data_IF_993303853570
#
_entry.id   IF_993303853570
#
_cell.length_a   1.000
_cell.length_b   1.000
_cell.length_c   1.000
_cell.angle_alpha   90.00
_cell.angle_beta   90.00
_cell.angle_gamma   90.00
#
_symmetry.space_group_name_H-M   'P 1'
#
loop_
_entity.id
_entity.type
_entity.pdbx_description
1 polymer ?
#
# COMPACT_ATOMS: atom_id res chain seq x y z
N UNK A 1 -59.45 -18.30 29.15
CA UNK A 1 -57.79 -18.42 29.57
C UNK A 1 -57.41 -17.81 28.17
N UNK A 2 -56.33 -16.78 28.42
CA UNK A 2 -55.96 -16.46 26.92
C UNK A 2 -54.83 -16.63 26.14
N UNK A 3 -55.68 -16.79 24.69
CA UNK A 3 -54.33 -16.64 23.51
C UNK A 3 -53.18 -15.60 23.52
N UNK A 4 -51.65 -16.45 23.29
CA UNK A 4 -50.78 -15.46 23.56
C UNK A 4 -49.86 -15.95 22.68
N UNK A 5 -50.06 -14.97 21.15
CA UNK A 5 -49.37 -15.61 20.06
C UNK A 5 -47.78 -14.85 20.13
N UNK A 6 -47.01 -15.54 20.44
CA UNK A 6 -45.81 -14.78 20.43
C UNK A 6 -45.75 -13.22 19.30
N UNK A 7 -44.79 -12.45 19.48
CA UNK A 7 -44.80 -11.68 18.45
C UNK A 7 -43.68 -11.88 17.29
N UNK A 8 -43.68 -12.40 16.21
CA UNK A 8 -42.50 -12.69 15.34
C UNK A 8 -41.98 -10.89 15.51
N UNK A 9 -40.75 -10.75 15.48
CA UNK A 9 -39.70 -9.66 15.59
C UNK A 9 -39.90 -9.34 13.62
N UNK A 10 -40.26 -8.49 13.45
CA UNK A 10 -40.09 -7.88 12.05
C UNK A 10 -38.58 -7.18 12.15
N UNK A 11 -37.47 -8.04 11.41
CA UNK A 11 -36.04 -7.60 11.23
C UNK A 11 -36.44 -6.72 10.03
N UNK A 12 -37.19 -5.70 10.62
CA UNK A 12 -36.81 -4.12 9.42
C UNK A 12 -35.18 -3.61 9.95
N UNK A 13 -34.25 -4.45 9.00
CA UNK A 13 -32.69 -4.02 8.49
C UNK A 13 -33.08 -3.00 7.35
N UNK A 14 -33.44 -1.74 7.85
CA UNK A 14 -33.26 -0.83 6.62
C UNK A 14 -31.75 -0.47 7.00
N UNK A 15 -30.52 -0.98 5.87
CA UNK A 15 -29.72 -0.44 5.25
C UNK A 15 -30.45 1.05 4.69
N UNK A 16 -29.89 1.93 5.84
CA UNK A 16 -29.47 3.24 5.50
C UNK A 16 -28.30 3.43 4.78
N UNK A 17 -28.61 2.90 3.75
CA UNK A 17 -27.14 3.65 2.69
C UNK A 17 -27.32 5.36 2.74
N UNK A 18 -26.35 5.69 3.67
CA UNK A 18 -25.63 7.05 3.57
C UNK A 18 -25.30 7.16 1.75
N UNK A 19 -26.31 7.98 1.18
CA UNK A 19 -25.66 8.13 0.04
C UNK A 19 -24.86 10.06 0.11
N UNK A 20 -23.61 9.70 0.58
CA UNK A 20 -22.66 10.80 0.24
C UNK A 20 -22.71 10.84 -1.16
N UNK A 21 -23.63 12.19 -1.24
CA UNK A 21 -23.51 13.34 -3.16
C UNK A 21 -22.13 13.44 -2.69
N UNK A 22 -20.97 12.80 -3.87
CA UNK A 22 -19.55 13.25 -4.20
C UNK A 22 -19.83 12.09 -5.58
N UNK A 23 -20.39 12.49 -6.34
CA UNK A 23 -20.50 11.51 -7.86
C UNK A 23 -18.63 11.47 -8.32
N UNK A 24 -18.59 9.99 -8.84
CA UNK A 24 -17.42 8.86 -9.03
C UNK A 24 -17.98 7.94 -9.57
N UNK A 25 -18.68 7.30 -10.61
CA UNK A 25 -19.51 6.73 -11.21
C UNK A 25 -18.31 6.16 -12.11
N UNK A 26 -18.03 7.06 -13.26
CA UNK A 26 -17.05 6.49 -13.79
C UNK A 26 -15.56 6.73 -13.63
N UNK A 27 -15.43 6.92 -12.41
CA UNK A 27 -13.60 7.06 -12.09
C UNK A 27 -12.66 6.13 -12.16
N UNK A 28 -11.74 6.37 -12.73
CA UNK A 28 -10.16 5.47 -13.12
C UNK A 28 -9.88 4.68 -12.11
N UNK A 29 -9.01 3.51 -11.12
CA UNK A 29 -8.84 3.42 -9.96
C UNK A 29 -6.87 2.93 -9.89
N UNK A 30 -6.62 3.86 -9.10
CA UNK A 30 -4.59 3.37 -8.80
C UNK A 30 -5.13 2.75 -7.56
N UNK A 31 -4.26 1.35 -7.13
CA UNK A 31 -4.21 1.34 -6.03
C UNK A 31 -2.68 0.91 -5.89
N UNK A 32 -2.16 1.25 -4.99
CA UNK A 32 -0.51 0.82 -3.91
C UNK A 32 -0.57 0.14 -3.18
N UNK A 33 -0.27 -1.37 -2.93
CA UNK A 33 -0.52 -2.28 -1.86
C UNK A 33 1.04 -1.91 -1.04
N UNK A 34 1.23 -1.35 -0.04
CA UNK A 34 2.33 -1.14 0.74
C UNK A 34 2.66 -2.99 1.70
N UNK A 35 3.42 -3.81 0.79
CA UNK A 35 3.22 -4.99 2.07
C UNK A 35 4.38 -5.40 2.44
N UNK A 36 4.56 -5.37 4.07
CA UNK A 36 5.48 -5.81 4.74
C UNK A 36 5.93 -7.33 4.71
N UNK A 37 7.19 -7.37 4.13
CA UNK A 37 7.88 -8.62 3.98
C UNK A 37 9.39 -8.83 4.76
N UNK A 38 9.23 -8.36 6.09
CA UNK A 38 10.32 -7.96 7.12
C UNK A 38 10.34 -9.96 7.38
N UNK A 39 11.26 -10.15 8.69
CA UNK A 39 11.86 -11.84 8.60
C UNK A 39 10.28 -11.91 10.17
N UNK A 40 9.56 -10.93 10.69
CA UNK A 40 8.77 -11.56 11.43
C UNK A 40 7.35 -11.93 10.41
N UNK A 41 7.14 -11.28 9.38
CA UNK A 41 6.38 -11.77 8.38
C UNK A 41 6.40 -13.68 7.74
N UNK A 42 7.99 -14.32 8.33
CA UNK A 42 7.88 -16.04 8.14
C UNK A 42 6.83 -16.60 8.52
N UNK A 43 6.97 -17.74 7.59
CA UNK A 43 6.48 -18.98 7.40
C UNK A 43 5.18 -18.84 7.09
N UNK A 44 3.56 -18.69 8.01
CA UNK A 44 2.44 -19.08 7.34
C UNK A 44 1.68 -17.24 7.28
N UNK A 45 2.76 -16.66 7.97
CA UNK A 45 2.02 -14.79 7.96
C UNK A 45 2.27 -14.37 6.53
N UNK A 46 3.52 -14.85 5.66
CA UNK A 46 3.60 -14.11 4.24
C UNK A 46 2.62 -14.94 3.68
N UNK A 47 2.42 -16.55 4.09
CA UNK A 47 1.82 -16.95 2.80
C UNK A 47 0.07 -16.33 2.98
N UNK A 48 0.13 -16.13 4.07
CA UNK A 48 -1.35 -15.51 4.05
C UNK A 48 -1.83 -14.01 3.85
N UNK A 49 -0.78 -13.43 4.09
CA UNK A 49 -0.14 -12.07 2.82
C UNK A 49 -0.28 -12.21 1.34
N UNK A 50 0.58 -13.27 0.79
CA UNK A 50 0.01 -13.41 -0.49
C UNK A 50 -1.12 -13.99 -0.86
N UNK A 51 -1.46 -14.64 -0.07
CA UNK A 51 -3.18 -15.25 -0.79
C UNK A 51 -4.21 -13.85 -0.64
N UNK A 52 -3.87 -13.07 0.75
CA UNK A 52 -4.83 -11.78 0.42
C UNK A 52 -4.54 -11.06 -0.17
N UNK A 53 -3.40 -10.62 -0.61
CA UNK A 53 -2.94 -9.79 -1.74
C UNK A 53 -3.73 -10.08 -3.03
N UNK A 54 -3.49 -11.18 -3.50
CA UNK A 54 -3.80 -11.73 -4.74
C UNK A 54 -5.85 -12.07 -4.69
N UNK A 55 -6.29 -11.97 -3.91
CA UNK A 55 -7.88 -12.43 -3.30
C UNK A 55 -8.15 -10.59 -4.03
N UNK A 56 -7.22 -9.02 -3.07
CA UNK A 56 -7.76 -8.27 -3.48
C UNK A 56 -7.55 -7.83 -5.43
N UNK A 57 -6.32 -8.16 -5.78
CA UNK A 57 -6.05 -8.14 -7.27
C UNK A 57 -6.93 -8.39 -8.01
N UNK A 58 -7.52 -10.40 -7.88
CA UNK A 58 -8.48 -10.73 -8.57
C UNK A 58 -9.88 -9.97 -8.85
N UNK A 59 -10.15 -9.29 -7.16
CA UNK A 59 -11.57 -8.21 -7.60
C UNK A 59 -11.54 -6.88 -8.31
N UNK A 60 -10.21 -6.36 -7.56
CA UNK A 60 -9.89 -4.55 -8.28
C UNK A 60 -9.44 -4.73 -9.43
N UNK A 61 -8.66 -5.54 -10.10
CA UNK A 61 -7.97 -5.48 -11.89
C UNK A 61 -8.84 -5.64 -12.52
N UNK A 62 -9.65 -5.17 -13.71
CA UNK A 62 -10.65 -4.96 -14.20
C UNK A 62 -10.44 -5.70 -15.62
N UNK A 63 -11.08 -6.25 -16.19
CA UNK A 63 -10.39 -7.48 -17.75
C UNK A 63 -10.55 -6.38 -18.72
N UNK A 64 -11.93 -5.40 -18.37
CA UNK A 64 -12.34 -4.30 -19.99
C UNK A 64 -10.95 -3.38 -18.82
N UNK A 65 -10.24 -2.95 -19.68
CA UNK A 65 -9.56 -1.35 -19.43
C UNK A 65 -10.30 0.11 -19.99
N UNK A 66 -11.12 0.00 -21.20
CA UNK A 66 -11.50 0.00 -22.05
C UNK A 66 -12.21 1.65 -21.92
N UNK A 67 -13.15 1.70 -20.81
CA UNK A 67 -13.75 2.70 -20.52
C UNK A 67 -13.14 3.69 -19.68
N UNK A 68 -12.70 2.99 -18.56
CA UNK A 68 -12.21 3.36 -17.31
C UNK A 68 -11.11 1.73 -16.52
N UNK A 69 -9.62 2.79 -16.42
CA UNK A 69 -8.73 2.22 -15.75
C UNK A 69 -8.27 1.43 -14.24
N UNK A 70 -8.30 0.57 -14.36
CA UNK A 70 -7.95 -0.38 -12.80
C UNK A 70 -6.83 -1.25 -12.63
N UNK A 71 -5.73 -0.20 -11.83
CA UNK A 71 -4.19 -0.64 -11.93
C UNK A 71 -3.80 -0.80 -10.39
N UNK A 72 -2.54 -1.89 -10.25
CA UNK A 72 -2.10 -1.85 -8.83
C UNK A 72 -0.56 -1.89 -9.41
N UNK A 73 -0.10 -1.50 -8.03
CA UNK A 73 1.23 -1.10 -8.00
C UNK A 73 1.62 -2.07 -6.38
N UNK A 74 2.80 -2.78 -6.22
CA UNK A 74 3.17 -3.34 -5.32
C UNK A 74 4.41 -2.89 -4.78
N UNK A 75 4.65 -2.57 -3.60
CA UNK A 75 5.85 -2.22 -2.81
C UNK A 75 6.16 -2.91 -1.72
N UNK A 76 6.74 -3.84 -2.41
CA UNK A 76 7.34 -4.60 -0.43
C UNK A 76 8.16 -3.56 0.19
N UNK A 77 8.69 -3.86 1.46
CA UNK A 77 9.27 -3.15 1.79
C UNK A 77 9.79 -3.91 3.29
N UNK A 78 11.10 -3.89 3.72
CA UNK A 78 11.85 -4.83 5.01
C UNK A 78 12.52 -3.31 5.53
N UNK A 79 14.12 -3.57 5.57
CA UNK A 79 15.09 -2.60 5.96
C UNK A 79 15.25 -1.10 4.86
N UNK A 80 14.54 -1.71 3.89
CA UNK A 80 14.61 -0.54 2.80
C UNK A 80 13.59 -1.08 1.68
N UNK A 81 13.49 -0.43 0.66
CA UNK A 81 12.85 -0.49 -0.46
C UNK A 81 13.61 -1.06 -1.79
N UNK A 82 13.88 -2.11 -2.38
CA UNK A 82 14.50 -2.65 -3.74
C UNK A 82 13.86 -1.56 -4.84
N UNK A 83 14.24 -0.75 -5.67
CA UNK A 83 13.62 -0.62 -6.74
C UNK A 83 14.12 -1.18 -7.94
N UNK A 84 14.91 -2.39 -8.07
CA UNK A 84 15.12 -2.36 -9.33
C UNK A 84 16.39 -1.82 -9.92
N UNK A 85 16.95 -2.36 -10.54
CA UNK A 85 18.39 -2.02 -11.57
C UNK A 85 17.38 -0.44 -12.69
N UNK A 86 17.14 -0.80 -13.43
CA UNK A 86 16.15 -0.17 -14.03
C UNK A 86 15.91 1.16 -14.01
N UNK A 87 15.37 1.40 -12.30
CA UNK A 87 15.14 2.78 -12.03
C UNK A 87 16.14 3.24 -10.91
N UNK A 88 17.02 2.94 -10.35
CA UNK A 88 17.38 2.98 -9.41
C UNK A 88 18.35 4.50 -9.98
N UNK A 89 18.89 4.74 -11.00
CA UNK A 89 19.51 5.66 -11.40
C UNK A 89 18.75 6.84 -11.92
N UNK A 90 17.57 6.58 -11.98
CA UNK A 90 16.37 7.50 -12.25
C UNK A 90 16.34 8.31 -11.02
N UNK A 91 15.94 7.20 -10.14
CA UNK A 91 15.71 7.54 -8.47
C UNK A 91 16.99 8.39 -8.10
N UNK A 92 17.38 7.99 -7.54
CA UNK A 92 18.97 8.81 -7.05
C UNK A 92 19.73 8.94 -7.61
N UNK A 93 20.17 8.99 -9.36
CA UNK A 93 21.11 9.83 -9.55
C UNK A 93 22.72 9.27 -9.71
N UNK A 94 23.03 7.90 -9.12
CA UNK A 94 23.98 6.92 -9.25
C UNK A 94 23.99 5.47 -10.18
N UNK A 95 24.84 5.45 -10.57
CA UNK A 95 24.41 4.04 -10.91
C UNK A 95 24.48 2.79 -10.23
N UNK A 96 23.62 2.00 -10.61
CA UNK A 96 23.43 0.74 -9.37
C UNK A 96 24.98 0.01 -8.77
N UNK A 97 25.33 -0.35 -8.25
CA UNK A 97 26.31 -0.94 -7.97
C UNK A 97 26.47 -2.22 -8.47
N UNK A 98 27.30 -3.27 -8.38
CA UNK A 98 27.28 -4.77 -9.59
C UNK A 98 26.72 -4.70 -10.36
N UNK A 99 25.56 -5.56 -11.23
CA UNK A 99 25.21 -6.38 -12.25
C UNK A 99 23.41 -6.68 -11.78
N UNK A 100 23.33 -7.06 -10.55
CA UNK A 100 21.84 -7.49 -10.50
C UNK A 100 21.23 -6.25 -9.72
N UNK A 101 19.99 -6.83 -9.29
CA UNK A 101 18.65 -6.40 -8.77
C UNK A 101 19.03 -6.40 -7.12
N UNK A 102 19.99 -7.12 -6.76
CA UNK A 102 20.55 -7.41 -4.83
C UNK A 102 21.38 -6.02 -4.19
N UNK A 103 21.33 -5.12 -4.88
CA UNK A 103 22.37 -3.59 -4.80
C UNK A 103 21.17 -2.49 -4.73
N UNK A 104 20.05 -2.67 -5.35
CA UNK A 104 19.47 -1.33 -5.51
C UNK A 104 18.21 -0.71 -5.05
N UNK A 105 18.48 -1.36 -3.37
CA UNK A 105 18.11 -0.71 -2.02
C UNK A 105 17.99 0.94 -2.23
N UNK A 106 16.81 1.20 -1.27
CA UNK A 106 16.79 2.60 -1.26
C UNK A 106 16.76 3.00 0.60
N UNK A 107 17.03 3.86 0.46
CA UNK A 107 16.53 4.91 2.23
C UNK A 107 15.42 5.54 2.17
N UNK A 108 15.73 6.31 3.01
CA UNK A 108 14.75 7.29 3.62
C UNK A 108 15.22 8.47 2.79
N UNK A 109 14.25 9.96 2.13
CA UNK A 109 14.90 11.17 1.46
C UNK A 109 15.24 11.99 2.78
N UNK A 110 16.17 12.91 2.63
CA UNK A 110 16.35 13.70 3.29
C UNK A 110 16.05 15.39 3.27
N UNK A 111 16.13 16.07 3.60
CA UNK A 111 15.80 17.74 2.97
C UNK A 111 14.87 17.70 3.73
N UNK A 112 14.14 18.71 2.45
CA UNK A 112 12.66 19.32 2.51
C UNK A 112 11.73 18.45 2.32
N UNK A 113 12.32 17.57 1.48
CA UNK A 113 11.31 16.63 0.28
C UNK A 113 11.05 15.54 1.21
N UNK A 114 11.92 15.23 2.17
CA UNK A 114 11.90 13.49 3.25
C UNK A 114 10.20 12.94 3.36
N UNK A 115 9.31 14.02 3.39
CA UNK A 115 7.83 13.26 3.39
C UNK A 115 6.73 13.73 2.70
N UNK A 116 7.68 14.65 1.29
CA UNK A 116 6.91 14.66 0.13
C UNK A 116 6.65 13.64 -1.01
N UNK A 117 6.12 13.62 -1.95
CA UNK A 117 5.93 13.02 -3.53
C UNK A 117 6.45 13.92 -4.54
N UNK A 118 7.46 15.15 -3.66
CA UNK A 118 8.45 15.72 -5.14
C UNK A 118 9.04 14.65 -5.64
N UNK A 119 9.26 15.05 -7.03
CA UNK A 119 9.76 14.60 -8.14
C UNK A 119 11.43 13.86 -7.38
N UNK A 120 11.95 12.85 -7.85
CA UNK A 120 13.18 11.78 -7.31
C UNK A 120 14.16 13.07 -7.97
N UNK A 121 15.55 12.66 -7.24
CA UNK A 121 16.53 13.72 -7.87
C UNK A 121 17.59 13.38 -6.83
N UNK A 122 18.80 13.68 -7.20
CA UNK A 122 19.91 12.91 -6.82
C UNK A 122 20.65 14.42 -5.65
N UNK A 123 20.73 13.69 -4.79
CA UNK A 123 21.35 14.06 -3.29
C UNK A 123 20.44 14.30 -2.20
N UNK A 124 19.18 13.77 -2.67
CA UNK A 124 18.08 13.80 -1.81
C UNK A 124 17.91 12.45 -1.09
N UNK A 125 18.77 11.46 -0.92
CA UNK A 125 18.55 10.39 -0.17
C UNK A 125 19.62 10.25 0.53
N UNK A 126 19.83 9.10 1.61
CA UNK A 126 20.57 8.86 2.58
C UNK A 126 21.32 7.49 1.80
N UNK A 127 22.36 7.47 2.04
CA UNK A 127 23.77 6.89 1.49
C UNK A 127 23.61 6.35 0.35
N UNK A 128 23.44 7.18 -0.47
CA UNK A 128 22.54 6.09 -2.37
C UNK A 128 24.43 5.32 -2.67
N UNK A 129 23.91 4.34 -3.03
CA UNK A 129 24.84 3.32 -3.40
C UNK A 129 25.62 2.48 -2.14
N UNK A 130 25.68 2.92 -0.95
CA UNK A 130 26.44 2.53 0.18
C UNK A 130 26.27 1.34 0.80
N UNK A 131 25.11 0.28 0.24
CA UNK A 131 24.22 -0.71 0.78
C UNK A 131 24.07 -1.75 0.25
N UNK A 132 24.96 -2.41 -1.10
CA UNK A 132 25.06 -2.98 -1.81
C UNK A 132 24.83 -4.99 -1.24
N UNK A 133 25.67 -4.85 0.20
CA UNK A 133 25.28 -6.05 1.02
C UNK A 133 24.66 -6.38 1.47
N UNK A 134 23.33 -4.94 2.13
CA UNK A 134 22.61 -5.63 3.19
C UNK A 134 21.45 -4.80 2.32
N UNK A 135 20.59 -4.74 1.15
CA UNK A 135 19.46 -5.15 0.16
C UNK A 135 18.82 -5.86 0.95
N UNK A 136 17.81 -5.65 1.05
CA UNK A 136 16.17 -6.47 1.97
C UNK A 136 15.25 -5.17 2.13
N UNK A 137 13.96 -5.78 1.30
CA UNK A 137 14.25 -7.25 0.72
C UNK A 137 14.88 -6.94 -0.66
N UNK A 138 14.33 -8.46 -1.27
CA UNK A 138 15.38 -8.69 -2.23
C UNK A 138 14.31 -9.02 -3.43
N UNK A 139 12.92 -8.67 -2.90
CA UNK A 139 11.60 -8.20 -3.63
C UNK A 139 11.91 -7.13 -4.37
N UNK A 140 11.64 -6.19 -5.84
CA UNK A 140 11.42 -5.23 -6.01
C UNK A 140 10.37 -4.36 -6.09
N UNK A 141 10.08 -3.05 -6.24
CA UNK A 141 9.03 -2.72 -6.35
C UNK A 141 8.17 -3.18 -8.06
N UNK A 142 7.15 -3.35 -7.86
CA UNK A 142 6.37 -3.23 -9.25
C UNK A 142 5.42 -1.94 -9.05
N UNK A 143 5.93 -1.08 -10.15
CA UNK A 143 4.75 -0.02 -10.74
C UNK A 143 3.63 -0.44 -11.61
N UNK A 144 3.13 1.12 -11.32
CA UNK A 144 1.24 0.46 -11.65
C UNK A 144 1.04 -0.29 -12.72
N UNK A 145 0.13 -1.40 -13.23
CA UNK A 145 0.14 -2.16 -13.85
C UNK A 145 -1.23 -3.11 -13.60
N UNK A 146 -1.78 -3.02 -15.02
CA UNK A 146 -3.23 -4.26 -15.15
C UNK A 146 -2.74 -5.07 -15.64
N UNK A 147 -1.93 -6.01 -15.40
CA UNK A 147 -1.51 -7.43 -15.64
C UNK A 147 -1.58 -8.48 -14.63
N UNK A 148 -3.35 -8.99 -14.71
CA UNK A 148 -3.36 -9.60 -13.09
C UNK A 148 -2.03 -11.07 -13.09
N UNK A 149 -1.70 -11.48 -14.37
CA UNK A 149 -0.72 -12.57 -14.09
C UNK A 149 0.70 -12.40 -13.35
N UNK A 150 1.02 -11.07 -14.26
CA UNK A 150 2.20 -10.41 -13.46
C UNK A 150 2.08 -9.70 -12.00
N UNK A 151 1.29 -9.24 -11.89
CA UNK A 151 1.09 -8.93 -10.21
C UNK A 151 0.96 -10.16 -9.51
N UNK A 152 0.16 -11.56 -9.88
CA UNK A 152 -0.21 -12.83 -9.08
C UNK A 152 1.46 -12.92 -9.02
N UNK A 153 2.15 -13.14 -9.77
CA UNK A 153 3.73 -14.19 -9.75
C UNK A 153 4.66 -12.94 -9.36
N UNK A 154 4.15 -12.09 -8.77
CA UNK A 154 5.23 -10.95 -8.30
C UNK A 154 4.62 -11.34 -6.67
N UNK A 155 3.56 -10.87 -6.56
CA UNK A 155 3.13 -11.20 -4.96
C UNK A 155 3.84 -13.09 -4.62
N UNK A 156 3.82 -14.17 -5.92
CA UNK A 156 4.03 -14.99 -4.82
C UNK A 156 6.09 -15.43 -4.91
N UNK A 157 6.67 -14.19 -5.31
CA UNK A 157 8.24 -14.52 -5.38
C UNK A 157 8.31 -13.84 -4.01
N UNK A 158 7.37 -12.80 -3.39
CA UNK A 158 7.99 -12.20 -1.54
C UNK A 158 8.31 -13.27 -0.91
N UNK A 159 9.37 -12.57 -0.31
CA UNK A 159 10.20 -13.44 0.82
C UNK A 159 10.40 -12.84 1.93
N UNK A 160 10.57 -13.08 3.25
CA UNK A 160 10.25 -12.73 4.51
C UNK A 160 11.72 -12.35 4.72
N UNK A 161 12.43 -11.10 5.16
CA UNK A 161 14.06 -10.70 5.88
C UNK A 161 13.91 -9.65 5.99
N UNK A 162 14.81 -9.59 7.07
CA UNK A 162 15.17 -8.06 7.78
C UNK A 162 14.04 -7.78 8.54
N UNK A 163 14.52 -6.56 8.96
CA UNK A 163 14.03 -5.24 9.90
C UNK A 163 12.70 -4.65 9.56
N UNK A 164 12.05 -3.64 9.73
CA UNK A 164 10.97 -3.13 9.68
C UNK A 164 10.81 -1.73 9.86
N UNK A 165 11.36 -1.20 8.39
CA UNK A 165 11.17 0.25 8.26
C UNK A 165 9.77 0.60 7.31
N UNK A 166 8.89 0.74 7.95
CA UNK A 166 7.75 0.78 7.11
C UNK A 166 7.26 2.52 7.20
N UNK A 167 8.01 3.45 7.59
CA UNK A 167 8.14 4.72 6.69
C UNK A 167 8.44 4.67 5.24
N UNK A 168 9.32 4.12 4.71
CA UNK A 168 10.07 3.60 3.27
C UNK A 168 8.65 2.86 2.57
N UNK A 169 7.90 1.84 3.25
CA UNK A 169 7.26 1.07 2.46
C UNK A 169 5.67 2.24 2.12
N UNK A 170 5.58 3.49 3.56
CA UNK A 170 4.58 4.24 3.34
C UNK A 170 4.84 4.77 1.91
N UNK A 171 6.31 5.82 2.01
CA UNK A 171 6.65 6.40 0.93
C UNK A 171 6.55 5.45 -0.23
N UNK A 172 7.24 4.43 -0.60
CA UNK A 172 6.96 4.36 -1.91
C UNK A 172 5.38 3.65 -2.24
N UNK A 173 4.73 3.54 -1.66
CA UNK A 173 3.06 3.17 -1.86
C UNK A 173 2.56 4.51 -2.50
N UNK A 174 2.96 5.82 -2.07
CA UNK A 174 2.59 7.19 -2.58
C UNK A 174 3.49 7.66 -3.80
N UNK A 175 4.86 7.23 -3.94
CA UNK A 175 5.46 7.76 -4.96
C UNK A 175 5.27 6.46 -6.17
N UNK A 176 4.43 5.08 -6.52
CA UNK A 176 4.00 4.61 -7.02
C UNK A 176 2.73 5.06 -7.83
N UNK A 177 2.00 5.72 -7.14
CA UNK A 177 0.62 6.71 -7.01
C UNK A 177 0.39 8.10 -7.37
N UNK A 178 2.03 8.89 -7.29
CA UNK A 178 2.50 9.98 -7.74
C UNK A 178 2.77 10.82 -8.90
N UNK A 179 1.74 11.46 -9.79
CA UNK A 179 2.33 11.90 -11.26
C UNK A 179 3.60 12.75 -10.88
N UNK A 180 4.19 13.13 -9.85
CA UNK A 180 5.64 13.85 -9.88
C UNK A 180 6.41 12.93 -10.39
N UNK A 181 6.41 11.57 -10.05
CA UNK A 181 7.05 10.07 -10.15
C UNK A 181 7.40 9.43 -11.72
N UNK A 182 6.48 10.39 -12.51
CA UNK A 182 5.92 9.63 -13.91
C UNK A 182 7.30 9.66 -14.57
N UNK A 183 8.55 10.46 -14.25
CA UNK A 183 9.63 10.33 -15.00
C UNK A 183 10.57 9.39 -14.88
N UNK A 184 10.55 8.37 -13.91
CA UNK A 184 11.02 7.11 -13.53
C UNK A 184 10.21 6.26 -14.16
N UNK A 185 8.71 5.72 -14.10
CA UNK A 185 8.08 4.66 -15.01
C UNK A 185 8.27 4.72 -16.07
N UNK A 186 7.78 3.66 -16.77
CA UNK A 186 7.08 3.70 -18.01
C UNK A 186 6.37 4.22 -18.24
N UNK A 187 5.86 4.32 -19.54
CA UNK A 187 4.37 4.93 -20.19
C UNK A 187 3.13 4.24 -19.77
N UNK A 188 3.28 2.79 -19.42
CA UNK A 188 2.33 2.06 -19.28
C UNK A 188 1.80 2.67 -17.92
N UNK A 189 2.92 2.72 -16.26
CA UNK A 189 2.82 2.91 -15.01
C UNK A 189 3.16 3.76 -14.56
N UNK A 190 2.20 5.36 -15.42
CA UNK A 190 2.34 6.34 -14.98
C UNK A 190 1.19 6.21 -14.48
N UNK A 191 1.26 7.17 -13.17
CA UNK A 191 -0.04 7.51 -12.44
C UNK A 191 -0.40 8.57 -13.15
N UNK A 192 -1.91 8.86 -12.90
CA UNK A 192 -2.89 10.38 -13.40
C UNK A 192 -2.86 11.08 -12.35
N UNK A 193 -2.75 12.01 -13.44
CA UNK A 193 -2.76 13.58 -12.08
C UNK A 193 -4.13 13.26 -10.97
N UNK A 194 -3.76 14.04 -9.64
CA UNK A 194 -4.24 14.76 -8.42
C UNK A 194 -5.21 15.38 -9.02
N UNK A 195 -6.52 14.77 -9.98
CA UNK A 195 -7.72 15.07 -9.75
C UNK A 195 -9.04 13.95 -9.58
N UNK A 196 -10.14 14.52 -9.70
CA UNK A 196 -11.18 13.68 -8.86
C UNK A 196 -12.06 12.69 -10.23
N UNK A 197 -11.01 12.30 -11.43
CA UNK A 197 -11.07 11.65 -12.47
C UNK A 197 -10.68 9.96 -12.25
N UNK A 198 -9.44 10.09 -11.08
CA UNK A 198 -8.84 8.68 -11.06
C UNK A 198 -8.95 9.22 -9.34
N UNK A 199 -9.52 7.55 -8.93
CA UNK A 199 -9.08 7.26 -7.25
C UNK A 199 -8.16 6.38 -6.83
N UNK A 200 -7.21 7.38 -6.08
CA UNK A 200 -6.01 6.68 -5.74
C UNK A 200 -5.88 6.14 -4.48
N UNK A 201 -5.61 5.12 -4.03
CA UNK A 201 -5.63 4.59 -2.59
C UNK A 201 -4.55 3.60 -2.22
N UNK A 202 -3.83 3.29 -1.08
CA UNK A 202 -2.92 3.20 -0.89
C UNK A 202 -3.69 2.11 0.66
N UNK A 203 -2.56 0.85 0.19
CA UNK A 203 -3.39 -0.16 1.43
C UNK A 203 -1.83 -0.41 1.89
N UNK A 204 -1.74 -0.18 3.11
CA UNK A 204 -0.53 -0.53 3.50
C UNK A 204 -0.53 -1.36 4.79
N UNK A 205 -0.36 -2.66 4.53
CA UNK A 205 -0.15 -3.60 5.46
C UNK A 205 1.36 -3.80 6.68
N UNK A 206 1.35 -4.10 7.65
CA UNK A 206 2.39 -4.60 8.60
C UNK A 206 1.58 -5.45 9.40
N UNK A 207 2.92 -6.56 9.79
CA UNK A 207 2.44 -7.38 11.27
C UNK A 207 3.41 -6.60 12.54
N UNK A 208 3.68 -5.98 12.57
CA UNK A 208 4.79 -5.25 13.95
C UNK A 208 5.00 -3.70 13.58
N UNK A 209 5.70 -3.48 14.80
CA UNK A 209 6.62 -2.49 15.18
C UNK A 209 7.44 -1.85 14.33
N UNK A 210 7.04 -0.62 13.74
CA UNK A 210 8.29 -0.03 12.91
C UNK A 210 9.88 0.01 13.54
N UNK A 211 10.80 -0.60 13.58
CA UNK A 211 12.07 -1.18 14.96
C UNK A 211 12.82 -0.30 13.60
N UNK A 212 12.83 0.32 12.57
CA UNK A 212 14.02 0.51 11.36
C UNK A 212 13.95 2.29 10.83
N UNK A 213 14.67 3.22 10.67
CA UNK A 213 15.03 4.22 10.71
C UNK A 213 16.85 4.47 10.52
N UNK A 214 16.66 5.34 9.47
CA UNK A 214 17.92 5.61 9.26
C UNK A 214 18.25 7.37 9.16
N UNK A 215 17.56 8.18 9.68
CA UNK A 215 17.39 9.39 9.57
C UNK A 215 16.57 9.98 10.67
N UNK A 216 16.87 10.92 11.24
CA UNK A 216 15.53 11.61 12.63
C UNK A 216 14.47 11.73 13.30
N UNK A 217 13.67 10.84 13.10
CA UNK A 217 12.51 10.85 13.65
C UNK A 217 12.17 9.51 13.68
N UNK A 218 11.15 8.80 14.70
CA UNK A 218 11.11 7.67 14.33
C UNK A 218 10.26 6.99 13.26
N UNK A 219 10.89 5.77 12.78
CA UNK A 219 10.26 4.97 11.16
C UNK A 219 8.39 5.48 11.90
N UNK A 220 7.86 5.16 12.36
CA UNK A 220 6.26 5.48 13.18
C UNK A 220 5.70 6.83 12.72
N UNK A 221 7.18 7.57 13.50
CA UNK A 221 6.12 8.85 13.28
C UNK A 221 6.49 9.76 12.09
N UNK A 222 7.66 9.25 11.06
CA UNK A 222 8.28 9.46 9.53
C UNK A 222 6.68 8.99 8.96
N UNK A 223 6.58 7.73 9.25
CA UNK A 223 5.16 6.70 8.43
C UNK A 223 4.20 7.91 8.51
N UNK A 224 3.32 8.74 9.85
CA UNK A 224 2.24 8.83 10.21
C UNK A 224 2.03 10.69 9.21
N UNK A 225 3.67 11.44 9.58
CA UNK A 225 3.83 12.54 8.62
C UNK A 225 3.01 12.31 7.22
N UNK A 226 3.89 11.03 6.78
CA UNK A 226 3.73 10.50 4.89
C UNK A 226 2.56 10.30 4.73
N UNK A 227 1.86 9.86 5.55
CA UNK A 227 0.06 9.58 5.53
C UNK A 227 -0.62 10.66 5.57
N UNK A 228 -0.28 11.03 6.38
CA UNK A 228 -1.27 12.82 6.12
C UNK A 228 -0.74 14.22 5.02
N UNK A 229 0.58 13.80 4.26
CA UNK A 229 0.77 14.67 3.29
C UNK A 229 -0.48 13.52 2.03
N UNK A 230 -0.22 12.43 2.14
CA UNK A 230 -0.89 11.33 1.25
C UNK A 230 -2.05 11.68 0.86
N UNK A 231 -3.09 11.74 2.20
CA UNK A 231 -4.40 12.68 2.28
C UNK A 231 -4.47 13.65 2.09
N UNK A 232 -3.67 14.80 2.21
CA UNK A 232 -3.77 15.85 1.51
C UNK A 232 -3.83 15.96 0.18
N UNK A 233 -3.15 14.74 -0.52
CA UNK A 233 -3.18 14.91 -2.32
C UNK A 233 -3.97 14.23 -2.09
N UNK A 234 -5.41 13.79 -1.80
CA UNK A 234 -6.54 13.08 -2.10
C UNK A 234 -6.35 11.65 -2.08
N UNK A 235 -5.32 10.78 -2.00
CA UNK A 235 -5.14 9.35 -1.46
C UNK A 235 -6.05 9.03 -0.57
N UNK A 236 -7.08 8.09 -0.53
CA UNK A 236 -7.69 7.20 0.38
C UNK A 236 -6.57 6.54 0.89
N UNK A 237 -6.10 6.33 2.19
CA UNK A 237 -5.29 5.28 2.52
C UNK A 237 -6.22 4.15 3.93
N UNK A 238 -5.89 3.24 2.93
CA UNK A 238 -6.18 2.28 4.21
C UNK A 238 -5.08 1.30 5.00
N UNK A 239 -5.38 0.96 6.41
CA UNK A 239 -4.13 0.04 6.82
C UNK A 239 -4.59 -1.12 7.32
N UNK A 240 -3.70 -1.96 7.05
CA UNK A 240 -4.25 -3.50 7.87
C UNK A 240 -2.98 -3.72 8.71
N UNK A 241 -3.28 -3.88 9.94
CA UNK A 241 -2.69 -4.58 10.80
C UNK A 241 -2.92 -5.87 11.40
N UNK A 242 -1.70 -7.15 11.18
CA UNK A 242 -1.81 -8.41 11.28
C UNK A 242 -1.08 -8.84 12.24
N UNK A 243 -1.89 -9.81 13.51
CA UNK A 243 -1.08 -10.11 14.39
C UNK A 243 -0.64 -9.38 15.43
N UNK A 244 -0.85 -7.49 15.52
CA UNK A 244 -1.14 -6.35 16.13
C UNK A 244 -1.37 -6.39 17.54
N UNK A 245 -0.36 -6.45 18.37
CA UNK A 245 -0.96 -6.13 19.59
C UNK A 245 -1.99 -4.70 19.41
N UNK A 246 -3.51 -5.05 20.05
CA UNK A 246 -4.43 -4.05 20.12
C UNK A 246 -3.90 -3.03 21.26
N UNK A 247 -3.87 -1.15 20.61
CA UNK A 247 -3.68 -0.24 21.48
C UNK A 247 -2.07 -0.34 21.39
N UNK A 248 -0.98 -1.02 21.10
CA UNK A 248 0.30 -0.79 21.42
C UNK A 248 0.76 0.44 19.92
N UNK A 249 2.18 0.58 19.72
CA UNK A 249 2.47 1.51 18.73
C UNK A 249 2.22 1.32 17.64
N UNK A 250 1.95 -0.24 16.75
CA UNK A 250 1.58 -0.44 15.51
C UNK A 250 0.11 -0.22 15.24
N UNK A 251 -0.15 -0.99 16.16
CA UNK A 251 -2.00 -0.25 16.24
C UNK A 251 -2.43 1.56 16.09
N UNK A 252 -1.35 2.21 16.99
CA UNK A 252 -1.78 3.66 16.97
C UNK A 252 -1.10 4.07 15.96
N UNK A 253 0.04 3.26 15.14
CA UNK A 253 0.51 4.15 13.72
C UNK A 253 -0.34 3.94 12.82
N UNK A 254 -1.21 2.71 12.87
CA UNK A 254 -1.54 2.26 11.02
C UNK A 254 -3.19 3.01 11.23
N UNK A 255 -3.91 3.04 12.53
CA UNK A 255 -4.97 3.95 13.02
C UNK A 255 -5.61 4.95 12.91
N UNK A 256 -4.15 5.93 13.02
CA UNK A 256 -3.21 7.17 12.60
C UNK A 256 -3.33 7.49 11.04
N UNK A 257 -2.22 6.51 10.52
CA UNK A 257 -2.57 6.68 9.34
C UNK A 257 -3.72 6.44 8.12
N UNK A 258 -4.43 5.48 8.68
CA UNK A 258 -5.82 5.54 8.03
C UNK A 258 -6.78 6.75 7.75
N UNK A 259 -7.43 6.85 6.84
CA UNK A 259 -8.06 7.87 6.69
C UNK A 259 -9.59 8.07 7.25
N UNK A 260 -9.88 7.02 7.72
CA UNK A 260 -10.87 7.19 8.93
C UNK A 260 -10.73 5.93 9.85
N UNK A 261 -11.57 5.47 10.97
CA UNK A 261 -11.42 4.52 11.67
C UNK A 261 -11.99 3.11 10.48
N UNK A 262 -13.03 3.61 9.66
CA UNK A 262 -13.90 2.46 8.72
C UNK A 262 -12.45 1.87 7.23
N UNK A 263 -11.26 2.55 7.60
CA UNK A 263 -10.21 2.37 6.75
C UNK A 263 -9.07 1.72 7.30
N UNK A 264 -9.20 1.36 8.73
CA UNK A 264 -8.55 0.69 9.37
C UNK A 264 -9.00 -0.60 10.17
N UNK A 265 -8.04 -1.65 9.76
CA UNK A 265 -8.38 -3.04 9.89
C UNK A 265 -7.39 -3.70 10.82
N UNK A 266 -7.80 -4.26 12.01
CA UNK A 266 -7.02 -5.42 12.80
C UNK A 266 -6.83 -6.70 12.49
N UNK A 267 -6.47 -7.60 11.72
CA UNK A 267 -6.75 -8.78 11.51
C UNK A 267 -5.53 -9.80 12.54
N UNK A 268 -6.56 -10.43 13.36
CA UNK A 268 -6.20 -11.72 14.44
C UNK A 268 -5.24 -12.90 13.73
N UNK A 269 -6.30 -13.53 12.21
CA UNK A 269 -5.80 -14.37 11.48
C UNK A 269 -5.12 -14.35 10.58
N UNK A 270 -5.06 -15.45 9.17
CA UNK A 270 -5.21 -15.18 7.74
C UNK A 270 -5.86 -15.31 7.17
N UNK A 271 -7.39 -15.99 7.73
CA UNK A 271 -8.48 -15.68 7.29
C UNK A 271 -9.43 -14.35 7.45
N UNK A 272 -8.84 -13.20 8.86
CA UNK A 272 -9.07 -12.12 8.93
C UNK A 272 -8.65 -10.94 7.66
N UNK A 273 -7.38 -11.60 7.86
CA UNK A 273 -6.47 -10.98 7.12
C UNK A 273 -6.93 -10.95 5.16
N UNK A 274 -7.15 -11.63 4.87
CA UNK A 274 -7.92 -12.39 3.60
C UNK A 274 -9.19 -11.69 3.51
N UNK A 275 -10.01 -11.68 4.29
CA UNK A 275 -11.55 -10.59 5.04
C UNK A 275 -11.19 -9.24 4.98
N UNK A 276 -10.03 -8.84 5.25
CA UNK A 276 -9.55 -7.77 5.40
C UNK A 276 -9.37 -6.81 4.13
N UNK A 277 -8.40 -7.68 3.00
CA UNK A 277 -8.15 -7.14 1.40
C UNK A 277 -9.46 -7.26 0.88
N UNK A 278 -10.35 -8.15 0.76
CA UNK A 278 -11.59 -8.71 0.42
C UNK A 278 -12.55 -7.44 0.48
N UNK A 279 -12.72 -6.80 1.61
CA UNK A 279 -13.92 -5.85 2.22
C UNK A 279 -13.04 -4.38 1.87
N UNK A 280 -11.87 -4.23 1.55
CA UNK A 280 -11.12 -2.98 0.93
C UNK A 280 -11.31 -2.97 -0.25
N UNK A 281 -11.14 -4.23 -0.90
CA UNK A 281 -11.44 -4.48 -2.87
C UNK A 281 -12.86 -4.27 -2.89
N UNK A 282 -14.06 -4.45 -1.88
CA UNK A 282 -15.19 -4.08 -2.23
C UNK A 282 -15.53 -2.78 -1.80
N UNK A 283 -15.39 -2.00 -1.12
CA UNK A 283 -15.41 -0.89 -1.24
C UNK A 283 -15.05 0.24 -1.91
N UNK A 284 -13.56 -0.32 -2.52
CA UNK A 284 -13.06 0.17 -4.15
C UNK A 284 -13.82 0.23 -5.27
N UNK A 285 -14.47 -1.27 -5.05
CA UNK A 285 -15.35 -1.13 -6.82
C UNK A 285 -16.73 -0.82 -6.72
N UNK A 286 -17.31 -1.34 -5.02
CA UNK A 286 -18.77 -0.94 -4.83
C UNK A 286 -19.63 0.83 -5.07
N UNK A 287 -18.06 1.70 -5.03
CA UNK A 287 -18.29 3.05 -5.52
C UNK A 287 -18.54 3.32 -6.78
N UNK A 288 -18.49 2.00 -7.81
CA UNK A 288 -19.13 2.21 -9.25
C UNK A 288 -20.31 1.53 -9.35
N UNK A 289 -20.87 0.94 -8.50
CA UNK A 289 -22.03 0.26 -8.34
C UNK A 289 -23.34 0.92 -7.99
N UNK A 290 -23.28 1.88 -7.04
CA UNK A 290 -24.35 2.43 -6.02
C UNK A 290 -24.23 3.88 -7.08
N UNK A 291 -24.35 4.52 -8.58
CA UNK A 291 -25.01 5.20 -9.08
C UNK A 291 -25.52 4.51 -10.19
#
# INVERSE_FOLDING_TARGET
LSAVGLPELPVNAAAQAMISAGGNADSSVEISLMLDVTGSMGGQKIADLKAAAKDLIDIVVWDDQSRQTSRVAIAPFSEHVNVGRADYQAIVGVTPPGSGNAQTCIRERRGMDRYTDAAPGTGNWFDPGAETWQCKPQSTIMPLSNNKSALKAHIDSLSAEGYTAGHLGTAWAWYTLSPNWNTVWTTNSHAAPYTSKTRKIAVLMTDGEYNRAYSGATSAEQARAICANMKSSGITVYTIGFQIAAGGEAYQTLSQCASSSSHFFNSTTGNELRQAFREIALQVVTLRLSN
#
